data_IF_939907131382
#
_entry.id   IF_939907131382
#
_cell.length_a   1.000
_cell.length_b   1.000
_cell.length_c   1.000
_cell.angle_alpha   90.00
_cell.angle_beta   90.00
_cell.angle_gamma   90.00
#
_symmetry.space_group_name_H-M   'P 1'
#
loop_
_entity.id
_entity.type
_entity.pdbx_description
1 polymer ?
#
# COMPACT_ATOMS: atom_id res chain seq x y z
N UNK A 1 -3.01 -9.33 -14.01
CA UNK A 1 -3.44 -9.78 -12.27
C UNK A 1 -4.93 -8.75 -12.44
N UNK A 2 -5.95 -9.18 -11.80
CA UNK A 2 -7.40 -8.32 -11.56
C UNK A 2 -6.95 -8.07 -9.76
N UNK A 3 -6.84 -7.27 -9.91
CA UNK A 3 -6.96 -6.28 -8.47
C UNK A 3 -7.87 -5.74 -7.97
N UNK A 4 -8.36 -6.64 -6.64
CA UNK A 4 -9.49 -5.65 -6.13
C UNK A 4 -9.93 -4.51 -5.89
N UNK A 5 -11.43 -4.02 -5.89
CA UNK A 5 -11.65 -3.07 -5.72
C UNK A 5 -10.93 -1.84 -4.66
N UNK A 6 -10.77 -2.52 -3.71
CA UNK A 6 -9.77 -2.04 -2.11
C UNK A 6 -8.24 -1.79 -2.34
N UNK A 7 -7.79 -2.86 -3.03
CA UNK A 7 -6.66 -3.01 -3.82
C UNK A 7 -6.41 -1.41 -4.74
N UNK A 8 -7.41 -1.48 -5.50
CA UNK A 8 -7.11 -0.28 -6.35
C UNK A 8 -7.42 1.36 -5.93
N UNK A 9 -8.26 0.93 -5.12
CA UNK A 9 -8.29 2.00 -4.14
C UNK A 9 -7.15 2.92 -3.18
N UNK A 10 -6.38 1.54 -2.51
CA UNK A 10 -4.98 1.48 -2.00
C UNK A 10 -4.07 2.46 -2.74
N UNK A 11 -3.34 1.54 -3.81
CA UNK A 11 -2.56 1.97 -5.15
C UNK A 11 -2.89 3.35 -5.48
N UNK A 12 -4.53 4.07 -5.80
CA UNK A 12 -4.43 5.56 -6.29
C UNK A 12 -4.23 6.14 -4.31
N UNK A 13 -4.40 5.92 -3.37
CA UNK A 13 -4.30 6.43 -2.62
C UNK A 13 -2.71 6.65 -1.99
N UNK A 14 -1.66 5.49 -2.16
CA UNK A 14 -0.20 5.75 -1.88
C UNK A 14 0.57 6.87 -3.12
N UNK A 15 -0.26 6.50 -4.20
CA UNK A 15 0.15 7.09 -5.53
C UNK A 15 0.97 8.90 -5.01
N UNK A 16 0.16 9.40 -3.72
CA UNK A 16 0.73 11.05 -3.31
C UNK A 16 1.97 10.55 -2.77
N UNK A 17 2.61 9.40 -2.17
CA UNK A 17 3.67 8.86 -1.47
C UNK A 17 3.63 8.33 -0.58
N UNK A 18 4.06 8.06 0.61
CA UNK A 18 4.06 7.31 1.63
C UNK A 18 3.03 7.00 2.49
N UNK A 19 2.25 5.82 2.72
CA UNK A 19 1.07 6.10 3.43
C UNK A 19 1.50 5.06 4.74
N UNK A 20 0.84 5.72 5.75
CA UNK A 20 1.28 5.56 7.39
C UNK A 20 -0.29 4.54 7.40
N UNK A 21 0.00 3.32 8.28
CA UNK A 21 -0.70 2.08 8.43
C UNK A 21 -0.51 2.36 10.01
N UNK A 22 -1.11 2.52 10.96
CA UNK A 22 -1.64 3.06 12.23
C UNK A 22 -2.19 1.50 13.17
N UNK A 23 -2.58 0.17 12.62
CA UNK A 23 -3.20 -0.31 13.15
C UNK A 23 -4.85 -0.35 13.25
N UNK A 24 -5.47 1.05 12.91
CA UNK A 24 -7.02 1.09 13.05
C UNK A 24 -7.82 0.91 11.39
N UNK A 25 -6.85 1.01 10.39
CA UNK A 25 -7.31 0.57 9.40
C UNK A 25 -8.31 -0.81 9.38
N UNK A 26 -9.33 -1.28 8.02
CA UNK A 26 -10.07 -2.31 8.68
C UNK A 26 -9.57 -3.04 8.40
N UNK A 27 -10.37 -4.51 8.37
CA UNK A 27 -9.75 -5.54 8.02
C UNK A 27 -9.30 -5.95 6.53
N UNK A 28 -10.43 -5.48 6.01
CA UNK A 28 -10.20 -5.04 4.05
C UNK A 28 -8.90 -4.94 3.79
N UNK A 29 -8.74 -3.23 4.38
CA UNK A 29 -7.83 -2.44 3.78
C UNK A 29 -6.20 -2.86 4.31
N UNK A 30 -6.02 -4.28 5.92
CA UNK A 30 -5.01 -4.62 6.07
C UNK A 30 -4.57 -5.52 4.97
N UNK A 31 -5.94 -6.34 4.99
CA UNK A 31 -5.69 -7.61 3.77
C UNK A 31 -5.71 -7.55 2.34
N UNK A 32 -5.81 -6.06 2.08
CA UNK A 32 -5.16 -5.28 0.64
C UNK A 32 -4.05 -4.76 0.43
N UNK A 33 -3.48 -4.51 2.05
CA UNK A 33 -1.74 -4.37 1.75
C UNK A 33 -1.43 -5.43 1.42
N UNK A 34 -1.14 -6.25 2.21
CA UNK A 34 -1.28 -7.35 2.51
C UNK A 34 -0.62 -8.49 1.11
N UNK A 35 -2.11 -8.11 0.47
CA UNK A 35 -1.95 -8.82 -1.05
C UNK A 35 -0.60 -7.81 -1.72
N UNK A 36 -0.98 -6.42 -1.61
CA UNK A 36 -0.30 -5.79 -2.39
C UNK A 36 1.40 -6.19 -2.34
N UNK A 37 1.34 -6.08 -0.58
CA UNK A 37 3.10 -6.60 -0.78
C UNK A 37 3.83 -8.05 -1.24
N UNK A 38 2.51 -9.09 -1.07
CA UNK A 38 3.45 -10.25 -1.69
C UNK A 38 3.42 -9.80 -2.55
N UNK A 39 2.38 -9.58 -3.86
CA UNK A 39 2.52 -8.98 -5.39
C UNK A 39 3.56 -8.08 -5.59
N UNK A 40 4.55 -7.81 -4.31
CA UNK A 40 5.79 -7.01 -4.20
C UNK A 40 5.65 -5.39 -5.06
N UNK A 41 4.46 -4.69 -5.11
CA UNK A 41 3.71 -3.52 -5.33
C UNK A 41 4.18 -2.77 -4.47
N UNK A 42 4.03 -2.93 -3.01
CA UNK A 42 4.85 -1.88 -1.90
C UNK A 42 5.71 -2.88 -1.18
N UNK A 43 6.16 -1.48 -0.63
CA UNK A 43 7.35 -1.77 0.47
C UNK A 43 7.42 -1.49 1.39
N UNK A 44 7.15 -2.29 2.82
CA UNK A 44 7.02 -1.55 4.11
C UNK A 44 8.46 -0.80 4.50
N UNK A 45 8.90 0.53 4.93
CA UNK A 45 9.60 0.85 5.25
C UNK A 45 10.33 1.03 6.62
N UNK A 46 11.09 0.71 6.87
CA UNK A 46 11.64 0.19 8.59
C UNK A 46 11.21 1.80 9.41
N UNK A 47 10.67 2.21 9.88
CA UNK A 47 10.75 3.40 10.73
C UNK A 47 11.23 3.20 12.31
N UNK A 48 12.38 3.10 12.07
CA UNK A 48 13.05 2.99 13.34
C UNK A 48 13.05 4.04 14.79
N UNK A 49 12.15 4.72 14.23
CA UNK A 49 11.94 6.42 15.15
C UNK A 49 10.10 5.92 15.65
N UNK A 50 9.53 5.66 15.06
CA UNK A 50 8.21 5.57 15.85
C UNK A 50 7.70 4.12 16.43
N UNK A 51 7.36 3.96 17.64
CA UNK A 51 6.87 2.62 17.17
C UNK A 51 5.74 2.80 17.46
N UNK A 52 5.09 1.42 16.41
CA UNK A 52 3.36 1.48 16.85
C UNK A 52 2.80 1.45 15.05
N UNK A 53 3.77 2.14 14.30
CA UNK A 53 3.55 2.95 12.84
C UNK A 53 4.29 2.50 11.82
N UNK A 54 3.34 1.94 11.34
CA UNK A 54 4.04 1.56 9.34
C UNK A 54 4.21 2.25 8.78
N UNK A 55 5.34 2.49 7.62
CA UNK A 55 5.19 3.26 6.43
C UNK A 55 5.30 2.23 5.64
N UNK A 56 4.75 2.71 4.58
CA UNK A 56 4.28 1.72 3.18
C UNK A 56 4.41 3.22 1.75
N UNK A 57 5.20 2.51 0.84
CA UNK A 57 5.72 3.11 -0.29
C UNK A 57 4.92 2.50 -1.71
N UNK A 58 4.61 2.66 -2.65
CA UNK A 58 4.64 1.83 -4.14
C UNK A 58 6.15 1.70 -4.17
N UNK A 59 6.60 0.10 -4.44
CA UNK A 59 7.56 0.13 -6.20
C UNK A 59 7.69 0.61 -7.18
N UNK A 60 8.42 0.92 -8.21
CA UNK A 60 8.59 1.09 -9.07
C UNK A 60 7.22 0.53 -9.91
N UNK A 61 7.31 -0.92 -9.62
CA UNK A 61 6.15 -1.77 -10.54
C UNK A 61 5.15 -1.04 -9.77
N UNK A 62 4.45 -1.07 -8.83
CA UNK A 62 3.30 -0.44 -8.29
C UNK A 62 2.96 0.78 -8.53
N UNK A 63 3.70 2.12 -8.57
CA UNK A 63 3.84 2.98 -9.44
C UNK A 63 3.32 3.16 -10.57
N UNK A 64 3.94 2.13 -11.31
CA UNK A 64 3.76 1.82 -13.33
C UNK A 64 1.89 1.34 -13.02
N UNK A 65 1.69 0.62 -12.50
CA UNK A 65 -0.21 0.20 -12.21
C UNK A 65 -0.63 0.82 -11.76
N UNK A 66 -0.45 1.77 -10.29
CA UNK A 66 -1.19 2.89 -9.97
C UNK A 66 -1.39 4.26 -11.34
N UNK A 67 -0.48 4.38 -12.04
CA UNK A 67 -0.93 5.07 -12.99
C UNK A 67 -1.89 4.50 -14.05
N UNK A 68 -1.91 3.21 -14.41
CA UNK A 68 -2.48 2.84 -15.38
C UNK A 68 -4.01 2.86 -15.14
N UNK A 69 -4.04 2.81 -13.55
CA UNK A 69 -5.55 3.03 -12.86
C UNK A 69 -6.31 4.03 -13.13
N UNK A 70 -5.63 5.41 -13.37
CA UNK A 70 -6.22 6.79 -13.66
C UNK A 70 -6.19 7.45 -12.52
#
# INVERSE_FOLDING_TARGET
MDLSEDQCRLLRRMRKGVTIFSGFETPDEQLAMLQLYTAKLVVQLSNRYRRGVMEWRLTPEGERIARELG
#
